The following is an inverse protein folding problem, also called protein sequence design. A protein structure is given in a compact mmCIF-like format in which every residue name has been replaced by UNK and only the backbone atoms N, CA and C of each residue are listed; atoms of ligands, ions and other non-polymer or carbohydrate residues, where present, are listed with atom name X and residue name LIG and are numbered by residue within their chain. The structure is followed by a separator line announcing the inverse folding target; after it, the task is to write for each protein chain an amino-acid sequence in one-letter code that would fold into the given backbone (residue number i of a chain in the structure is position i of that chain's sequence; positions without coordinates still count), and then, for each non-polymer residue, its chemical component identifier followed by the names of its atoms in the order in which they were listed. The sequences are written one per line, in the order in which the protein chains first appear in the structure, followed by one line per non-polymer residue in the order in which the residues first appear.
data_IF_741185114301
#
_entry.id   IF_741185114301
#
_cell.length_a   1.000
_cell.length_b   1.000
_cell.length_c   1.000
_cell.angle_alpha   90.00
_cell.angle_beta   90.00
_cell.angle_gamma   90.00
#
_symmetry.space_group_name_H-M   'P 1'
#
loop_
_entity.id
_entity.type
_entity.pdbx_description
1 polymer ?
#
# COMPACT_ATOMS: atom_id res chain seq x y z
N UNK A 1 14.27 -12.19 -17.08
CA UNK A 1 14.58 -10.76 -16.38
C UNK A 1 13.68 -9.40 -16.49
N UNK A 2 12.72 -9.75 -15.34
CA UNK A 2 11.85 -8.26 -15.27
C UNK A 2 12.44 -7.47 -15.40
N UNK A 3 11.89 -6.14 -15.91
CA UNK A 3 12.40 -5.02 -16.27
C UNK A 3 11.31 -4.30 -15.03
N UNK A 4 12.61 -4.17 -14.07
CA UNK A 4 12.58 -3.28 -12.66
C UNK A 4 13.41 -1.88 -13.04
N UNK A 5 12.70 -0.70 -13.01
CA UNK A 5 12.90 0.32 -12.57
C UNK A 5 13.77 0.45 -11.90
N UNK A 6 15.45 1.17 -12.80
CA UNK A 6 16.40 1.27 -11.59
C UNK A 6 16.39 1.96 -10.88
N UNK A 7 16.31 1.91 -9.08
CA UNK A 7 16.56 2.80 -8.43
C UNK A 7 17.12 3.75 -8.61
N UNK A 8 18.84 3.46 -8.86
CA UNK A 8 19.51 4.05 -9.05
C UNK A 8 19.57 4.80 -10.23
N UNK A 9 18.62 4.80 -11.35
CA UNK A 9 18.26 5.56 -12.58
C UNK A 9 17.32 6.80 -12.05
N UNK A 10 16.67 6.21 -11.17
CA UNK A 10 15.37 7.80 -10.45
C UNK A 10 16.40 8.26 -9.42
N UNK A 11 17.37 7.89 -8.81
CA UNK A 11 17.90 8.61 -7.82
C UNK A 11 18.77 9.89 -8.63
N UNK A 12 19.56 9.29 -9.76
CA UNK A 12 20.47 10.08 -10.39
C UNK A 12 19.71 11.19 -10.96
N UNK A 13 18.41 10.64 -12.17
CA UNK A 13 18.11 11.35 -12.84
C UNK A 13 17.08 12.39 -12.52
N UNK A 14 15.93 11.87 -11.49
CA UNK A 14 14.88 12.68 -10.72
C UNK A 14 15.27 13.15 -9.98
N UNK A 15 16.12 12.36 -8.85
CA UNK A 15 16.79 13.36 -7.79
C UNK A 15 18.10 14.30 -8.15
N UNK A 16 18.86 13.93 -9.11
CA UNK A 16 19.80 14.77 -9.07
C UNK A 16 21.49 14.20 -8.33
N UNK A 17 21.03 12.99 -8.08
CA UNK A 17 22.11 12.17 -7.25
C UNK A 17 23.56 11.30 -8.34
N UNK A 18 23.96 13.25 -8.69
CA UNK A 18 25.12 12.20 -9.79
C UNK A 18 26.99 12.61 -8.70
N UNK A 19 27.17 12.90 -7.51
CA UNK A 19 27.54 12.89 -6.90
C UNK A 19 27.21 13.60 -5.48
N UNK A 20 27.89 13.09 -4.41
CA UNK A 20 27.68 13.23 -3.25
C UNK A 20 28.20 14.94 -2.92
N UNK A 21 27.27 15.60 -2.35
CA UNK A 21 27.85 17.08 -1.92
C UNK A 21 28.72 17.21 -0.20
N UNK A 22 27.77 16.09 0.67
CA UNK A 22 28.92 16.10 1.88
C UNK A 22 30.15 15.27 1.45
N UNK A 23 31.17 15.42 2.76
CA UNK A 23 32.19 15.26 2.57
C UNK A 23 32.26 14.21 4.23
N UNK A 24 32.99 12.95 4.12
CA UNK A 24 32.91 11.86 5.00
C UNK A 24 31.98 11.08 5.19
N UNK A 25 32.11 9.91 5.70
CA UNK A 25 31.19 8.74 5.42
C UNK A 25 30.31 8.91 6.07
N UNK A 26 30.00 9.07 7.57
CA UNK A 26 28.78 9.47 7.67
C UNK A 26 27.85 10.22 7.60
N UNK A 27 28.42 11.48 6.87
CA UNK A 27 27.60 12.61 6.16
C UNK A 27 27.09 12.16 4.30
N UNK A 28 28.37 11.17 3.84
CA UNK A 28 27.46 10.52 2.64
C UNK A 28 26.39 9.78 2.57
N UNK A 29 26.33 8.89 4.42
CA UNK A 29 25.03 7.86 4.38
C UNK A 29 24.31 8.89 4.91
N UNK A 30 23.99 10.19 5.30
CA UNK A 30 22.82 10.62 5.72
C UNK A 30 22.35 11.68 4.13
N UNK A 31 23.68 11.73 3.34
CA UNK A 31 22.59 12.25 2.27
C UNK A 31 22.02 11.34 1.18
N UNK A 32 22.58 9.91 1.65
CA UNK A 32 22.40 8.50 0.76
C UNK A 32 20.80 8.36 1.25
N UNK A 33 20.89 8.11 2.21
CA UNK A 33 19.71 7.87 2.91
C UNK A 33 18.38 8.36 3.07
N UNK A 34 18.57 9.77 2.88
CA UNK A 34 17.43 11.18 2.40
C UNK A 34 17.03 10.89 1.12
N UNK A 35 17.61 10.81 0.28
CA UNK A 35 17.55 9.98 -1.22
C UNK A 35 16.62 8.98 -1.37
N UNK A 36 17.17 8.01 -0.82
CA UNK A 36 16.66 6.80 -0.69
C UNK A 36 15.18 6.61 0.00
N UNK A 37 14.76 7.61 1.09
CA UNK A 37 13.46 7.74 1.83
C UNK A 37 12.12 8.81 1.34
N UNK A 38 12.93 9.72 0.27
CA UNK A 38 12.32 10.12 -0.19
C UNK A 38 11.68 9.26 -1.88
N UNK A 39 12.72 8.62 -2.15
CA UNK A 39 12.24 7.92 -3.46
C UNK A 39 11.16 7.07 -3.02
N UNK A 40 11.42 6.11 -1.91
CA UNK A 40 10.84 5.20 -1.00
C UNK A 40 8.97 5.79 -0.49
N UNK A 41 9.14 6.88 0.12
CA UNK A 41 7.92 7.91 0.75
C UNK A 41 7.29 8.08 -0.98
N UNK A 42 7.59 8.17 -1.89
CA UNK A 42 6.98 9.26 -3.24
C UNK A 42 6.25 7.63 -4.02
N UNK A 43 7.01 6.29 -3.76
CA UNK A 43 6.38 4.52 -3.94
C UNK A 43 5.00 4.57 -3.23
N UNK A 44 5.37 4.70 -1.85
CA UNK A 44 4.32 4.21 -0.71
C UNK A 44 3.14 5.66 -1.03
N UNK A 45 2.92 7.01 -1.56
CA UNK A 45 2.44 7.61 -1.58
C UNK A 45 1.24 7.45 -3.00
N UNK A 46 2.18 7.22 -4.30
CA UNK A 46 1.65 6.75 -5.09
C UNK A 46 1.04 5.78 -5.15
N UNK A 47 1.04 4.42 -4.72
CA UNK A 47 0.38 3.26 -4.03
C UNK A 47 -0.26 3.07 -3.05
N UNK A 48 -0.49 4.30 -2.28
CA UNK A 48 -1.94 4.28 -1.55
C UNK A 48 -2.38 5.25 -2.24
N UNK A 49 -2.66 6.56 -3.30
CA UNK A 49 -3.40 6.83 -4.42
C UNK A 49 -4.11 6.01 -4.97
N UNK A 50 -3.28 4.78 -5.45
CA UNK A 50 -3.57 3.73 -5.90
C UNK A 50 -4.79 2.74 -5.99
N UNK A 51 -4.42 2.46 -4.44
CA UNK A 51 -5.59 1.39 -3.44
C UNK A 51 -6.66 2.48 -3.40
N UNK A 52 -6.44 4.11 -3.32
CA UNK A 52 -7.42 4.30 -2.59
C UNK A 52 -8.65 4.89 -3.91
N UNK A 53 -7.88 5.03 -4.80
CA UNK A 53 -8.85 5.06 -6.13
C UNK A 53 -9.70 3.53 -6.46
N UNK A 54 -8.97 2.58 -6.45
CA UNK A 54 -9.43 1.31 -6.61
C UNK A 54 -10.38 0.68 -5.52
N UNK A 55 -10.07 1.93 -4.25
CA UNK A 55 -11.21 1.09 -3.24
C UNK A 55 -12.43 1.93 -3.39
N UNK A 56 -12.53 3.11 -4.02
CA UNK A 56 -13.21 3.86 -4.37
C UNK A 56 -14.05 3.55 -5.35
N UNK A 57 -13.40 3.13 -6.72
CA UNK A 57 -14.23 2.15 -7.38
C UNK A 57 -15.20 1.32 -7.21
N UNK A 58 -14.22 0.33 -6.54
CA UNK A 58 -15.09 -0.86 -6.28
C UNK A 58 -16.29 -0.55 -5.48
N UNK A 59 -15.84 -0.07 -4.18
CA UNK A 59 -17.25 1.01 -3.22
C UNK A 59 -18.37 0.96 -3.52
N UNK A 60 -18.05 2.21 -5.27
CA UNK A 60 -18.90 2.69 -6.19
C UNK A 60 -19.63 1.74 -6.85
N UNK A 61 -19.38 0.51 -7.41
CA UNK A 61 -19.89 -0.28 -8.26
C UNK A 61 -21.36 -0.99 -7.29
N UNK A 62 -22.50 -0.48 -8.55
CA UNK A 62 -23.42 -0.98 -8.02
C UNK A 62 -23.88 -2.33 -7.54
N UNK A 63 -22.95 -3.22 -8.42
CA UNK A 63 -22.81 -4.34 -7.46
C UNK A 63 -22.34 -4.63 -6.45
N UNK A 64 -21.23 -4.31 -5.99
CA UNK A 64 -20.99 -4.00 -4.07
C UNK A 64 -21.94 -3.64 -3.53
N UNK A 65 -22.43 -2.26 -4.10
CA UNK A 65 -23.71 -1.97 -3.17
C UNK A 65 -24.87 -2.67 -2.59
N UNK A 66 -25.33 -3.20 -4.14
CA UNK A 66 -26.41 -4.30 -3.93
C UNK A 66 -25.84 -5.77 -2.99
N UNK A 67 -25.35 -6.09 -3.31
CA UNK A 67 -24.46 -7.37 -2.30
C UNK A 67 -24.48 -7.13 -1.37
N UNK A 68 -23.97 -6.11 -0.63
CA UNK A 68 -23.79 -5.30 0.73
C UNK A 68 -24.96 -5.09 1.18
N UNK A 69 -26.51 -4.74 0.13
CA UNK A 69 -27.64 -4.68 0.47
C UNK A 69 -28.46 -6.31 1.10
N UNK A 70 -28.04 -6.98 0.03
CA UNK A 70 -28.62 -8.67 0.44
C UNK A 70 -27.76 -9.39 1.94
N UNK A 71 -26.86 -8.95 1.48
CA UNK A 71 -25.89 -9.64 2.82
C UNK A 71 -26.26 -9.45 4.15
N UNK A 72 -26.44 -7.81 4.29
CA UNK A 72 -26.90 -6.54 5.33
C UNK A 72 -28.20 -7.34 6.10
N UNK A 73 -29.46 -7.88 4.90
CA UNK A 73 -30.38 -8.73 5.11
C UNK A 73 -31.00 -9.88 5.42
N UNK A 74 -29.68 -10.56 5.42
CA UNK A 74 -29.72 -12.01 6.28
C UNK A 74 -29.29 -12.17 7.17
N UNK A 75 -30.38 -13.16 7.71
CA UNK A 75 -30.22 -13.28 9.29
C UNK A 75 -28.90 -14.10 9.38
N UNK A 76 -27.75 -13.32 9.57
CA UNK A 76 -26.88 -14.40 10.42
C UNK A 76 -27.19 -14.45 11.57
N UNK A 77 -27.53 -15.62 11.72
CA UNK A 77 -28.20 -16.39 13.33
C UNK A 77 -26.46 -16.60 13.76
N UNK A 78 -26.50 -16.03 14.88
CA UNK A 78 -25.68 -16.36 15.56
C UNK A 78 -24.94 -17.72 16.17
N UNK A 79 -24.00 -18.27 15.78
CA UNK A 79 -24.34 -19.93 16.03
C UNK A 79 -23.34 -20.39 17.35
N UNK A 80 -24.44 -19.93 17.95
CA UNK A 80 -24.56 -20.18 19.55
C UNK A 80 -25.26 -21.24 20.02
N UNK A 81 -25.64 -21.86 19.58
CA UNK A 81 -26.57 -22.98 19.55
C UNK A 81 -26.15 -24.07 19.08
N UNK A 82 -24.57 -24.05 18.90
CA UNK A 82 -24.45 -25.74 18.64
C UNK A 82 -23.38 -26.02 19.78
N UNK A 83 -23.15 -25.46 20.42
CA UNK A 83 -22.20 -25.74 21.66
C UNK A 83 -23.33 -26.71 22.80
N UNK A 84 -24.35 -25.83 23.25
CA UNK A 84 -25.39 -26.27 24.52
C UNK A 84 -26.22 -27.87 23.93
N UNK A 85 -26.24 -27.85 22.45
CA UNK A 85 -26.70 -29.19 22.14
C UNK A 85 -25.76 -30.40 22.14
N UNK A 86 -24.55 -30.47 22.40
CA UNK A 86 -23.86 -31.45 22.91
C UNK A 86 -23.21 -31.35 23.96
N UNK A 87 -23.51 -30.67 25.06
CA UNK A 87 -23.42 -30.67 26.81
C UNK A 87 -25.03 -31.20 27.31
N UNK A 88 -25.98 -31.56 26.87
CA UNK A 88 -27.29 -31.98 27.29
C UNK A 88 -27.19 -33.55 27.59
#
# INVERSE_FOLDING_TARGET
QGMVEPVFSHLRYRQGLNRFRRKGLKAVRLEFSLHAMAYNLSRVLAMGGFYAGYWRRISDSAVIKALARVISRLPLRPALYLVDAATA
#
